data_IF_361734681644
#
_entry.id   IF_361734681644
#
_cell.length_a   1.000
_cell.length_b   1.000
_cell.length_c   1.000
_cell.angle_alpha   90.00
_cell.angle_beta   90.00
_cell.angle_gamma   90.00
#
_symmetry.space_group_name_H-M   'P 1'
#
loop_
_entity.id
_entity.type
_entity.pdbx_description
1 polymer ?
#
# COMPACT_ATOMS: atom_id res chain seq x y z
N UNK A 1 12.69 6.00 -25.15
CA UNK A 1 13.36 5.10 -24.41
C UNK A 1 11.73 4.50 -24.81
N UNK A 2 10.90 4.78 -25.33
CA UNK A 2 9.06 3.98 -25.89
C UNK A 2 9.56 3.22 -27.36
N UNK A 3 10.28 3.94 -28.20
CA UNK A 3 10.70 3.47 -29.00
C UNK A 3 11.67 2.86 -29.19
N UNK A 4 12.16 2.21 -28.28
CA UNK A 4 13.54 1.08 -27.61
C UNK A 4 12.69 -0.33 -27.38
N UNK A 5 11.20 -0.14 -27.01
CA UNK A 5 10.81 -1.02 -26.57
C UNK A 5 9.83 -2.06 -28.13
N UNK A 6 10.54 -3.25 -28.33
CA UNK A 6 9.82 -3.89 -29.55
C UNK A 6 8.82 -4.43 -29.41
N UNK A 7 8.16 -5.27 -28.51
CA UNK A 7 6.54 -5.12 -28.55
C UNK A 7 6.20 -4.53 -27.10
N UNK A 8 5.61 -3.50 -27.16
CA UNK A 8 5.06 -3.19 -25.69
C UNK A 8 3.48 -3.80 -25.22
N UNK A 9 3.42 -4.35 -24.33
CA UNK A 9 2.09 -4.68 -23.80
C UNK A 9 1.47 -3.19 -23.17
N UNK A 10 0.02 -3.67 -23.50
CA UNK A 10 -0.61 -2.39 -22.56
C UNK A 10 -1.59 -3.41 -21.33
N UNK A 11 -1.85 -2.71 -19.90
CA UNK A 11 -2.04 -3.24 -18.64
C UNK A 11 -3.13 -1.91 -18.78
N UNK A 12 -4.53 -2.71 -18.12
CA UNK A 12 -5.12 -1.31 -17.26
C UNK A 12 -4.64 -1.60 -15.75
N UNK A 13 -4.08 -0.43 -15.17
CA UNK A 13 -4.44 -0.56 -13.63
C UNK A 13 -5.60 -0.54 -12.91
N UNK A 14 -6.05 -1.37 -11.90
CA UNK A 14 -6.85 -1.39 -11.25
C UNK A 14 -6.68 -1.44 -9.72
N UNK A 15 -7.86 -0.44 -9.41
CA UNK A 15 -7.72 -0.76 -7.54
C UNK A 15 -9.02 -0.57 -7.16
N UNK A 16 -9.45 -0.75 -6.30
CA UNK A 16 -10.76 -0.92 -4.98
C UNK A 16 -10.44 0.00 -3.80
N UNK A 17 -11.78 0.67 -3.64
CA UNK A 17 -11.78 1.28 -2.25
C UNK A 17 -11.33 0.35 -1.23
N UNK A 18 -10.60 0.53 -0.20
CA UNK A 18 -11.10 -0.47 1.14
C UNK A 18 -12.00 -1.45 1.83
N UNK A 19 -11.71 -2.34 1.61
CA UNK A 19 -12.81 -3.39 2.00
C UNK A 19 -12.87 -2.88 3.69
N UNK A 20 -14.20 -2.98 4.57
CA UNK A 20 -14.28 -2.52 5.74
C UNK A 20 -14.60 -3.66 6.72
N UNK A 21 -14.53 -5.04 5.90
CA UNK A 21 -14.37 -6.34 6.91
C UNK A 21 -13.66 -7.42 5.98
N UNK A 22 -12.62 -8.17 6.49
CA UNK A 22 -12.10 -8.84 5.80
C UNK A 22 -12.32 -10.69 6.52
N UNK A 23 -12.99 -10.95 7.57
CA UNK A 23 -12.65 -12.00 8.42
C UNK A 23 -14.26 -12.45 8.50
N UNK A 24 -14.28 -13.88 8.61
CA UNK A 24 -15.89 -14.03 8.77
C UNK A 24 -15.45 -15.78 8.88
N UNK A 25 -15.80 -16.10 10.54
CA UNK A 25 -15.49 -17.54 11.24
C UNK A 25 -14.25 -17.74 10.71
N UNK A 26 -14.24 -19.08 9.96
CA UNK A 26 -12.82 -19.76 10.22
C UNK A 26 -11.77 -18.96 8.64
N UNK A 27 -12.08 -17.71 7.94
CA UNK A 27 -11.60 -17.16 7.01
C UNK A 27 -11.18 -16.09 6.95
N UNK A 28 -10.52 -15.50 6.45
CA UNK A 28 -9.61 -14.31 5.93
C UNK A 28 -8.97 -13.68 4.78
N UNK A 29 -8.92 -12.94 4.56
CA UNK A 29 -8.61 -12.54 3.08
C UNK A 29 -6.86 -11.77 3.42
N UNK A 30 -5.89 -11.91 2.45
CA UNK A 30 -5.14 -11.03 2.87
C UNK A 30 -4.15 -10.54 1.46
N UNK A 31 -3.18 -10.05 1.12
CA UNK A 31 -2.77 -9.29 -0.28
C UNK A 31 -3.53 -8.81 -1.12
N UNK A 32 -3.36 -9.25 -2.42
CA UNK A 32 -4.64 -8.40 -3.44
C UNK A 32 -6.01 -8.44 -3.13
N UNK A 33 -6.13 -9.71 -2.75
CA UNK A 33 -7.49 -9.91 -2.67
C UNK A 33 -8.14 -9.34 -1.46
N UNK A 34 -7.13 -8.30 -0.90
CA UNK A 34 -7.99 -7.75 0.56
C UNK A 34 -7.61 -5.86 0.19
N UNK A 35 -6.62 -6.01 -0.46
CA UNK A 35 -5.96 -4.06 -0.40
C UNK A 35 -5.50 -3.97 -1.67
N UNK A 36 -5.85 -4.74 -3.38
CA UNK A 36 -5.59 -4.32 -4.54
C UNK A 36 -5.34 -2.85 -4.79
N UNK A 37 -4.19 -2.65 -4.83
CA UNK A 37 -3.66 -1.11 -4.85
C UNK A 37 -2.94 -0.72 -6.37
N UNK A 38 -2.56 0.93 -6.39
CA UNK A 38 -1.55 1.14 -7.88
C UNK A 38 -0.39 0.84 -7.62
N UNK A 39 0.37 1.04 -8.40
CA UNK A 39 2.20 0.54 -7.87
C UNK A 39 2.56 1.48 -7.53
N UNK A 40 1.88 3.08 -7.06
CA UNK A 40 2.45 4.35 -7.10
C UNK A 40 3.19 4.62 -5.89
N UNK A 41 3.04 3.90 -4.76
CA UNK A 41 3.75 3.60 -3.48
C UNK A 41 4.64 2.14 -3.92
N UNK A 42 4.88 1.34 -4.59
CA UNK A 42 5.73 0.06 -4.76
C UNK A 42 5.64 -0.62 -3.07
N UNK A 43 4.08 -0.64 -2.69
CA UNK A 43 3.42 -1.32 -1.39
C UNK A 43 3.08 -2.70 -1.27
N UNK A 44 2.00 -2.97 -2.63
CA UNK A 44 1.61 -4.29 -2.81
C UNK A 44 2.19 -5.08 -1.90
N UNK A 45 3.75 -5.77 -2.65
CA UNK A 45 3.84 -6.85 -2.28
C UNK A 45 4.15 -6.79 -1.04
N UNK A 46 4.65 -5.91 -0.23
CA UNK A 46 5.26 -5.24 1.17
C UNK A 46 4.15 -5.48 2.13
N UNK A 47 2.97 -4.93 1.40
CA UNK A 47 1.83 -5.29 2.58
C UNK A 47 1.08 -6.64 2.57
N UNK A 48 1.80 -7.46 1.57
CA UNK A 48 1.66 -8.60 1.14
C UNK A 48 2.01 -9.70 2.10
N UNK A 49 3.58 -9.25 2.13
CA UNK A 49 4.38 -9.87 3.14
C UNK A 49 4.05 -9.57 4.58
N UNK A 50 3.89 -8.24 5.27
CA UNK A 50 3.55 -7.69 6.69
C UNK A 50 2.44 -8.57 6.49
N UNK A 51 1.13 -8.83 5.83
CA UNK A 51 -0.06 -9.74 6.41
C UNK A 51 0.78 -11.24 6.39
N UNK A 52 1.17 -11.81 5.69
CA UNK A 52 1.74 -13.25 6.23
C UNK A 52 2.19 -13.15 7.61
N UNK A 53 3.25 -12.53 7.73
CA UNK A 53 3.79 -12.25 9.33
C UNK A 53 2.79 -12.02 10.58
N UNK A 54 2.03 -10.66 10.26
CA UNK A 54 0.96 -10.57 11.44
C UNK A 54 0.13 -11.98 11.76
N UNK A 55 -0.55 -12.66 10.60
CA UNK A 55 -1.48 -13.50 10.76
C UNK A 55 -0.76 -14.51 11.45
N UNK A 56 0.48 -14.82 10.93
CA UNK A 56 1.39 -16.05 12.08
C UNK A 56 1.44 -15.40 13.18
N UNK A 57 1.58 -14.51 13.68
CA UNK A 57 1.62 -13.86 15.25
C UNK A 57 0.21 -13.86 15.74
N UNK A 58 -0.93 -13.57 15.30
CA UNK A 58 -1.84 -13.99 15.97
C UNK A 58 -2.41 -15.33 15.67
N UNK A 59 -2.30 -16.42 14.79
CA UNK A 59 -2.66 -17.55 14.93
C UNK A 59 -1.40 -17.88 16.42
N UNK A 60 -0.16 -18.03 16.55
CA UNK A 60 0.31 -18.16 17.50
C UNK A 60 -0.28 -17.91 18.78
N UNK A 61 -0.94 -16.46 19.43
CA UNK A 61 -1.41 -16.04 20.41
C UNK A 61 -2.07 -16.46 20.33
N UNK A 62 -3.17 -16.68 19.83
CA UNK A 62 -4.78 -17.38 19.52
C UNK A 62 -4.94 -18.22 19.28
N UNK A 63 -3.92 -19.59 20.26
CA UNK A 63 -3.89 -21.18 19.10
C UNK A 63 -5.17 -21.72 19.13
N UNK A 64 -5.98 -21.46 20.34
CA UNK A 64 -7.42 -21.74 20.57
C UNK A 64 -8.49 -21.27 20.38
N UNK A 65 -8.89 -20.32 19.33
CA UNK A 65 -9.78 -19.33 18.52
C UNK A 65 -9.36 -18.78 18.11
N UNK A 66 -9.26 -19.32 16.72
CA UNK A 66 -9.37 -19.27 15.34
C UNK A 66 -9.94 -17.78 14.71
N UNK A 67 -11.34 -17.62 14.91
CA UNK A 67 -11.92 -16.59 14.52
C UNK A 67 -11.64 -15.43 15.35
N UNK A 68 -11.05 -15.08 16.56
CA UNK A 68 -10.41 -14.22 17.25
C UNK A 68 -9.17 -13.60 16.37
N UNK A 69 -8.22 -14.87 16.59
CA UNK A 69 -6.49 -14.82 15.63
C UNK A 69 -7.24 -14.03 14.47
N UNK A 70 -8.19 -14.24 13.41
CA UNK A 70 -8.42 -13.77 12.42
C UNK A 70 -8.81 -12.31 12.27
N UNK A 71 -10.18 -11.95 13.37
CA UNK A 71 -10.41 -10.44 14.21
C UNK A 71 -9.48 -9.80 14.21
N UNK A 72 -8.44 -10.33 15.30
CA UNK A 72 -7.42 -9.44 15.35
C UNK A 72 -6.69 -9.53 14.52
N UNK A 73 -5.64 -9.83 13.25
CA UNK A 73 -5.20 -9.92 12.45
C UNK A 73 -5.68 -8.56 11.48
N UNK A 74 -7.03 -9.00 11.00
CA UNK A 74 -7.59 -7.47 10.42
C UNK A 74 -7.68 -6.54 10.84
N UNK A 75 -8.01 -6.21 12.23
CA UNK A 75 -8.04 -4.80 12.97
C UNK A 75 -6.16 -4.41 13.14
N UNK A 76 -5.53 -5.06 13.05
CA UNK A 76 -3.80 -4.91 13.09
C UNK A 76 -3.68 -4.26 11.37
N UNK A 77 -4.25 -4.61 10.57
CA UNK A 77 -3.90 -4.58 9.23
C UNK A 77 -4.62 -3.43 8.70
N UNK A 78 -6.21 -3.49 8.55
CA UNK A 78 -6.91 -2.20 8.06
C UNK A 78 -6.42 -0.70 8.19
N UNK A 79 -6.40 -0.33 8.69
CA UNK A 79 -5.65 1.17 8.85
C UNK A 79 -4.34 0.86 7.80
N UNK A 80 -3.74 0.49 8.34
CA UNK A 80 -2.62 0.83 7.26
C UNK A 80 -2.70 0.37 6.03
N UNK A 81 -2.82 -0.28 4.93
CA UNK A 81 -3.35 -1.24 4.33
C UNK A 81 -4.22 0.07 3.64
N UNK A 82 -5.31 0.12 4.16
CA UNK A 82 -6.39 1.30 3.82
C UNK A 82 -5.70 2.25 3.57
N UNK A 83 -4.36 3.40 4.28
CA UNK A 83 -3.44 4.19 4.20
C UNK A 83 -2.55 4.44 3.04
N UNK A 84 -1.70 2.95 2.92
CA UNK A 84 -1.12 3.10 1.40
C UNK A 84 -2.23 2.82 0.57
N UNK A 85 -3.26 1.98 -0.19
CA UNK A 85 -4.24 2.07 -0.90
C UNK A 85 -4.45 3.56 -1.54
N UNK A 86 -5.18 3.82 -0.67
CA UNK A 86 -5.53 5.35 -0.42
C UNK A 86 -4.28 6.59 -1.52
N UNK A 87 -3.36 5.97 -0.85
CA UNK A 87 -2.00 6.79 -0.70
C UNK A 87 -1.49 6.98 -1.92
N UNK A 88 -1.31 5.94 -2.49
CA UNK A 88 -0.74 5.29 -3.61
C UNK A 88 -1.98 5.40 -4.93
N UNK A 89 -3.56 5.67 -4.41
CA UNK A 89 -4.10 6.66 -5.75
C UNK A 89 -4.20 8.06 -5.26
N UNK A 90 -3.69 8.35 -4.48
CA UNK A 90 -3.10 10.15 -4.40
C UNK A 90 -2.14 10.19 -5.55
N UNK A 91 -1.29 9.19 -5.42
CA UNK A 91 -0.12 9.34 -5.94
C UNK A 91 -0.28 9.70 -7.60
N UNK A 92 -1.24 9.21 -7.90
CA UNK A 92 -2.21 9.00 -9.83
C UNK A 92 -1.30 10.80 -9.92
N UNK A 93 -1.89 11.75 -9.22
CA UNK A 93 -2.59 13.02 -9.33
C UNK A 93 -0.89 13.52 -9.10
N UNK A 94 -0.23 13.45 -8.65
CA UNK A 94 1.16 13.76 -7.98
C UNK A 94 1.97 13.52 -9.51
N UNK A 95 2.01 12.28 -9.68
CA UNK A 95 2.89 11.76 -10.74
C UNK A 95 2.39 11.78 -12.10
N UNK A 96 1.19 12.47 -12.52
CA UNK A 96 0.43 12.94 -13.73
C UNK A 96 -0.32 14.31 -13.17
N UNK A 97 0.67 15.04 -12.69
CA UNK A 97 0.73 16.47 -12.54
C UNK A 97 0.73 17.39 -14.01
N UNK A 98 -0.47 17.79 -14.65
CA UNK A 98 0.31 18.27 -15.90
C UNK A 98 1.27 19.19 -16.29
N UNK A 99 1.66 20.18 -14.68
CA UNK A 99 2.91 21.19 -14.48
C UNK A 99 4.18 19.93 -14.96
N UNK A 100 4.01 18.91 -15.17
CA UNK A 100 5.11 18.14 -15.60
C UNK A 100 4.78 17.45 -16.83
N UNK A 101 4.10 18.47 -17.83
CA UNK A 101 4.17 18.11 -19.11
C UNK A 101 5.58 19.08 -20.09
N UNK A 102 5.79 20.21 -19.34
CA UNK A 102 6.83 20.79 -19.60
C UNK A 102 8.25 21.20 -19.16
N UNK A 103 8.98 21.16 -18.89
CA UNK A 103 10.70 21.54 -18.86
C UNK A 103 10.71 22.44 -17.39
N UNK A 104 10.28 23.31 -18.13
CA UNK A 104 10.29 25.11 -16.92
C UNK A 104 9.04 24.63 -16.05
N UNK A 105 7.64 24.16 -15.82
CA UNK A 105 7.29 23.57 -14.94
C UNK A 105 7.12 22.55 -14.08
N UNK A 106 7.60 21.75 -14.93
CA UNK A 106 8.21 20.36 -14.07
C UNK A 106 9.41 20.61 -13.27
N UNK A 107 10.18 21.69 -13.27
CA UNK A 107 11.45 21.62 -12.47
C UNK A 107 10.61 22.43 -11.40
N UNK A 108 10.07 23.63 -11.18
CA UNK A 108 8.92 24.21 -10.31
C UNK A 108 8.31 23.32 -9.39
N UNK A 109 7.58 22.27 -9.76
CA UNK A 109 6.87 20.99 -9.67
C UNK A 109 7.76 20.49 -8.86
N UNK A 110 8.98 19.86 -9.05
CA UNK A 110 9.52 18.98 -8.53
C UNK A 110 10.52 19.43 -7.32
N UNK A 111 10.66 20.81 -7.88
CA UNK A 111 11.47 21.86 -6.33
C UNK A 111 10.58 21.86 -5.27
N UNK A 112 9.12 22.08 -5.47
CA UNK A 112 7.70 21.77 -4.53
C UNK A 112 7.96 21.43 -4.00
N UNK A 113 7.37 19.80 -4.15
CA UNK A 113 6.43 18.58 -4.16
C UNK A 113 7.41 17.31 -3.60
N UNK A 114 8.72 17.29 -4.13
CA UNK A 114 9.68 16.68 -4.33
C UNK A 114 11.17 16.91 -3.18
N UNK A 115 11.33 17.69 -2.77
CA UNK A 115 12.38 18.29 -1.33
C UNK A 115 12.22 17.30 -0.56
N UNK A 116 13.57 17.41 -0.14
CA UNK A 116 13.56 16.11 0.67
C UNK A 116 13.12 16.34 2.07
N UNK A 117 12.80 17.04 2.42
CA UNK A 117 11.63 17.66 3.59
C UNK A 117 10.29 16.88 3.05
N UNK A 118 9.22 17.14 2.18
CA UNK A 118 8.50 17.27 1.72
C UNK A 118 8.65 15.17 1.29
N UNK A 119 9.46 14.67 0.99
CA UNK A 119 9.32 13.66 0.65
C UNK A 119 9.69 12.47 2.15
N UNK A 120 10.21 13.59 3.21
CA UNK A 120 10.24 12.78 4.46
C UNK A 120 8.72 12.91 5.30
N UNK A 121 8.19 13.98 5.40
CA UNK A 121 7.13 14.11 5.45
C UNK A 121 5.61 13.11 4.82
N UNK A 122 5.82 13.04 3.74
CA UNK A 122 5.10 12.28 3.21
C UNK A 122 5.13 10.48 3.20
N UNK A 123 6.51 10.35 3.33
CA UNK A 123 6.86 8.67 3.26
C UNK A 123 7.39 8.30 4.19
N UNK A 124 8.00 8.89 5.50
CA UNK A 124 8.71 8.56 6.55
C UNK A 124 7.33 6.98 7.26
N UNK A 125 6.12 7.89 7.44
CA UNK A 125 5.41 6.93 8.05
C UNK A 125 5.56 5.31 7.67
N UNK A 126 5.39 5.24 6.26
CA UNK A 126 5.59 3.92 5.79
C UNK A 126 6.58 3.17 5.77
N UNK A 127 8.09 3.69 5.57
CA UNK A 127 9.09 3.23 5.59
C UNK A 127 9.64 2.75 7.15
N UNK A 128 9.26 3.94 8.04
CA UNK A 128 9.48 3.68 9.68
C UNK A 128 8.59 2.84 10.03
N UNK A 129 7.80 2.00 9.45
CA UNK A 129 6.87 1.57 10.10
C UNK A 129 8.02 0.07 10.61
N UNK A 130 7.64 -0.41 11.58
CA UNK A 130 7.93 -1.87 12.66
C UNK A 130 7.22 -2.55 12.47
N UNK A 131 6.71 -3.63 12.01
CA UNK A 131 6.02 -4.43 11.90
C UNK A 131 6.13 -5.51 13.02
N UNK A 132 7.44 -5.49 13.58
CA UNK A 132 7.52 -6.79 14.74
C UNK A 132 7.20 -5.76 15.94
N UNK A 133 7.15 -4.25 16.11
CA UNK A 133 6.66 -3.66 17.11
C UNK A 133 5.42 -3.68 17.21
N UNK A 134 4.41 -4.13 16.96
CA UNK A 134 3.32 -4.26 16.71
C UNK A 134 2.64 -5.67 17.87
N UNK A 135 1.72 -5.20 18.35
CA UNK A 135 1.40 -5.59 19.62
C UNK A 135 0.43 -6.82 19.33
N UNK A 136 0.45 -7.85 19.31
CA UNK A 136 -1.04 -8.96 19.16
C UNK A 136 -1.68 -9.14 20.54
#
# INVERSE_FOLDING_TARGET
MISAIDVPYKWALMIREPMTRWSSGNATLLGDACHPTLPFLAQGAGMALEDGYLIARCLEHYENDLPRALERFESLRLERTSRIVRGSAANTKRFHNPALAHAEGAAEYVDREWSEERVKERYNWLFEYDVDAVEV
#
